data_IF_495882568483
#
_entry.id   IF_495882568483
#
_cell.length_a   1.000
_cell.length_b   1.000
_cell.length_c   1.000
_cell.angle_alpha   90.00
_cell.angle_beta   90.00
_cell.angle_gamma   90.00
#
_symmetry.space_group_name_H-M   'P 1'
#
loop_
_entity.id
_entity.type
_entity.pdbx_description
1 polymer ?
#
# COMPACT_ATOMS: atom_id res chain seq x y z
N UNK A 1 2.71 31.08 -53.90
CA UNK A 1 4.02 31.14 -53.44
C UNK A 1 3.65 31.02 -51.56
N UNK A 2 2.40 30.33 -51.39
CA UNK A 2 1.62 29.98 -49.53
C UNK A 2 2.17 28.77 -49.33
N UNK A 3 2.20 27.77 -50.25
CA UNK A 3 1.79 25.93 -49.95
C UNK A 3 3.46 25.99 -49.11
N UNK A 4 4.77 26.23 -49.75
CA UNK A 4 5.92 25.78 -49.24
C UNK A 4 5.84 26.21 -47.64
N UNK A 5 5.09 27.77 -47.68
CA UNK A 5 5.49 28.13 -45.88
C UNK A 5 4.65 27.31 -44.70
N UNK A 6 3.55 26.43 -45.43
CA UNK A 6 2.89 25.15 -44.95
C UNK A 6 3.30 24.23 -44.49
N UNK A 7 4.37 23.84 -45.10
CA UNK A 7 5.09 22.44 -45.41
C UNK A 7 6.20 22.34 -43.91
N UNK A 8 6.68 23.88 -44.08
CA UNK A 8 8.00 24.22 -42.98
C UNK A 8 7.50 23.85 -42.09
N UNK A 9 6.08 24.74 -41.64
CA UNK A 9 5.64 25.00 -40.15
C UNK A 9 5.46 23.40 -39.78
N UNK A 10 4.78 22.41 -41.01
CA UNK A 10 4.06 21.02 -40.24
C UNK A 10 5.53 20.43 -39.96
N UNK A 11 6.36 20.73 -40.60
CA UNK A 11 7.53 19.72 -40.51
C UNK A 11 8.44 20.29 -39.18
N UNK A 12 8.43 21.77 -38.94
CA UNK A 12 8.89 22.19 -37.25
C UNK A 12 7.62 21.69 -36.07
N UNK A 13 6.87 21.46 -36.07
CA UNK A 13 5.95 20.99 -35.22
C UNK A 13 5.97 19.51 -35.49
N UNK A 14 6.64 19.06 -36.13
CA UNK A 14 6.89 17.04 -35.88
C UNK A 14 7.83 17.18 -35.47
N UNK A 15 8.73 17.64 -35.88
CA UNK A 15 10.04 17.67 -35.03
C UNK A 15 10.07 17.99 -33.79
N UNK A 16 9.12 19.30 -33.13
CA UNK A 16 9.22 19.59 -32.05
C UNK A 16 8.60 18.51 -31.01
N UNK A 17 7.32 17.59 -31.78
CA UNK A 17 6.54 16.72 -30.95
C UNK A 17 7.62 15.60 -30.98
N UNK A 18 8.43 15.36 -31.60
CA UNK A 18 9.77 14.24 -31.38
C UNK A 18 10.37 13.70 -30.38
N UNK A 19 10.84 15.44 -29.69
CA UNK A 19 11.81 15.46 -28.42
C UNK A 19 11.33 15.39 -27.35
N UNK A 20 10.15 14.86 -27.31
CA UNK A 20 9.53 14.31 -25.39
C UNK A 20 9.68 12.90 -26.00
N UNK A 21 11.12 12.63 -25.30
CA UNK A 21 11.75 11.53 -24.96
C UNK A 21 10.93 11.08 -23.32
N UNK A 22 9.84 10.76 -22.92
CA UNK A 22 9.86 9.96 -22.34
C UNK A 22 11.00 9.15 -21.50
N UNK A 23 11.84 9.85 -21.19
CA UNK A 23 13.08 9.21 -20.08
C UNK A 23 11.76 8.11 -19.15
N UNK A 24 11.53 6.80 -19.61
CA UNK A 24 11.35 5.90 -18.48
C UNK A 24 12.36 6.16 -17.48
N UNK A 25 11.27 6.21 -16.49
CA UNK A 25 12.24 6.40 -15.07
C UNK A 25 12.57 5.26 -14.89
N UNK A 26 14.09 4.85 -14.80
CA UNK A 26 14.51 2.90 -14.69
C UNK A 26 15.63 3.47 -13.39
N UNK A 27 15.10 2.08 -13.17
CA UNK A 27 15.91 1.56 -11.58
C UNK A 27 17.28 1.68 -12.18
N UNK A 28 18.10 1.93 -11.59
CA UNK A 28 19.53 1.41 -10.80
C UNK A 28 19.87 0.15 -10.99
N UNK A 29 20.52 -0.82 -12.11
CA UNK A 29 20.62 -2.13 -11.78
C UNK A 29 21.65 -2.86 -10.84
N UNK A 30 22.30 -1.34 -10.37
CA UNK A 30 23.23 -1.95 -9.73
C UNK A 30 22.89 -1.75 -8.29
N UNK A 31 21.71 -1.27 -7.91
CA UNK A 31 21.23 -1.74 -6.39
C UNK A 31 20.48 -2.92 -5.77
N UNK A 32 20.91 -3.14 -5.28
CA UNK A 32 20.13 -4.55 -4.12
C UNK A 32 18.92 -4.55 -4.89
N UNK A 33 18.46 -6.35 -5.30
CA UNK A 33 17.18 -6.77 -5.81
C UNK A 33 15.73 -5.71 -4.71
N UNK A 34 15.99 -6.39 -3.69
CA UNK A 34 14.94 -5.46 -2.60
C UNK A 34 14.36 -3.89 -2.98
N UNK A 35 15.60 -3.13 -3.10
CA UNK A 35 15.92 -2.09 -3.69
C UNK A 35 14.88 -1.79 -5.03
N UNK A 36 15.21 -2.25 -5.96
CA UNK A 36 15.11 -2.33 -7.65
C UNK A 36 13.60 -2.72 -7.58
N UNK A 37 13.28 -3.63 -6.72
CA UNK A 37 11.56 -4.01 -6.83
C UNK A 37 10.56 -2.70 -6.21
N UNK A 38 11.77 -2.28 -4.93
CA UNK A 38 10.97 -1.28 -4.31
C UNK A 38 10.11 0.09 -5.31
N UNK A 39 11.71 0.46 -5.68
CA UNK A 39 11.97 1.53 -6.81
C UNK A 39 10.85 1.25 -7.87
N UNK A 40 10.96 -0.07 -8.51
CA UNK A 40 9.88 0.02 -9.94
C UNK A 40 8.99 0.00 -9.51
N UNK A 41 7.77 -0.66 -8.36
CA UNK A 41 6.61 -0.52 -8.00
C UNK A 41 6.45 0.81 -7.46
N UNK A 42 7.31 2.13 -6.89
CA UNK A 42 6.73 3.11 -6.67
C UNK A 42 6.76 4.17 -7.96
N UNK A 43 7.26 3.27 -9.28
CA UNK A 43 7.84 4.22 -10.25
C UNK A 43 5.85 3.53 -11.04
N UNK A 44 5.50 2.51 -10.63
CA UNK A 44 4.44 2.19 -11.71
C UNK A 44 3.32 2.12 -10.94
N UNK A 45 3.38 2.40 -9.53
CA UNK A 45 2.36 3.28 -8.87
C UNK A 45 2.56 4.69 -7.83
N UNK A 46 2.44 5.71 -8.35
CA UNK A 46 3.42 6.89 -7.97
C UNK A 46 2.39 7.06 -6.64
N UNK A 47 1.31 7.08 -6.64
CA UNK A 47 0.20 6.62 -5.11
C UNK A 47 0.24 5.60 -4.54
N UNK A 48 0.32 5.60 -3.12
CA UNK A 48 1.02 4.44 -2.46
C UNK A 48 -0.90 3.62 -2.31
N UNK A 49 -1.36 4.21 -2.70
CA UNK A 49 -2.97 3.32 -2.50
C UNK A 49 -3.22 2.74 -3.83
N UNK A 50 -2.14 2.79 -5.01
CA UNK A 50 -2.11 2.25 -6.24
C UNK A 50 -1.54 0.72 -5.97
N UNK A 51 -1.05 0.23 -5.23
CA UNK A 51 -0.14 -0.42 -4.79
C UNK A 51 -1.36 -1.65 -5.10
N UNK A 52 -0.96 -2.71 -5.69
CA UNK A 52 -1.81 -3.98 -6.29
C UNK A 52 -2.60 -3.72 -7.72
N UNK A 53 -2.41 -2.76 -8.37
CA UNK A 53 -3.31 -2.01 -9.34
C UNK A 53 -4.54 -1.57 -8.99
N UNK A 54 -4.98 -0.97 -7.90
CA UNK A 54 -5.82 -0.77 -7.46
C UNK A 54 -6.80 0.13 -7.90
N UNK A 55 -7.51 0.35 -8.41
CA UNK A 55 -8.32 1.61 -9.62
C UNK A 55 -9.34 2.18 -8.30
N UNK A 56 -9.05 2.48 -6.89
CA UNK A 56 -9.57 3.21 -5.78
C UNK A 56 -9.21 2.75 -4.70
N UNK A 57 -9.28 3.66 -3.73
CA UNK A 57 -8.90 3.68 -2.44
C UNK A 57 -9.36 1.83 -1.42
N UNK A 58 -8.46 1.65 -1.11
CA UNK A 58 -8.51 -0.15 -0.62
C UNK A 58 -7.90 -0.26 0.67
N UNK A 59 -8.78 -0.67 1.76
CA UNK A 59 -7.32 -1.29 2.84
C UNK A 59 -7.43 -2.54 2.66
N UNK A 60 -6.65 -3.50 2.63
CA UNK A 60 -6.29 -4.43 2.14
C UNK A 60 -5.17 -5.11 2.43
N UNK A 61 -4.60 -6.44 2.37
CA UNK A 61 -3.33 -6.99 3.16
C UNK A 61 -2.66 -7.41 1.96
N UNK A 62 -2.91 -6.68 0.77
CA UNK A 62 -1.76 -6.17 -0.14
C UNK A 62 -0.96 -5.14 -0.10
N UNK A 63 -1.69 -4.24 0.64
CA UNK A 63 -1.28 -2.74 0.98
C UNK A 63 0.04 -3.25 2.21
N UNK A 64 -0.78 -4.15 3.15
CA UNK A 64 0.33 -4.44 4.91
C UNK A 64 1.44 -4.96 4.36
N UNK A 65 1.29 -6.22 3.45
CA UNK A 65 2.35 -6.66 2.85
C UNK A 65 3.37 -6.05 2.05
N UNK A 66 3.13 -5.60 1.14
CA UNK A 66 4.10 -4.76 0.25
C UNK A 66 4.70 -3.55 1.05
N UNK A 67 3.83 -2.85 1.13
CA UNK A 67 4.21 -1.48 2.07
C UNK A 67 4.98 -2.21 3.36
N UNK A 68 4.90 -3.36 4.08
CA UNK A 68 5.89 -3.59 5.15
C UNK A 68 6.74 -4.03 5.22
N UNK A 69 7.13 -4.77 3.43
CA UNK A 69 8.54 -5.17 2.93
C UNK A 69 9.22 -3.53 2.73
N UNK A 70 8.25 -3.14 2.23
CA UNK A 70 9.28 -1.76 1.91
C UNK A 70 9.73 -0.93 2.85
N UNK A 71 8.70 -0.60 3.96
CA UNK A 71 9.77 -0.82 5.21
C UNK A 71 10.85 -1.08 5.54
N UNK A 72 10.64 -2.29 5.54
CA UNK A 72 11.84 -3.47 5.63
C UNK A 72 13.53 -2.91 4.86
N UNK A 73 13.29 -2.99 3.41
CA UNK A 73 13.97 -1.99 2.77
C UNK A 73 14.42 -0.96 2.99
N UNK A 74 13.54 -0.07 3.63
CA UNK A 74 13.74 1.40 4.90
C UNK A 74 14.77 1.61 5.41
N UNK A 75 14.50 0.25 6.51
CA UNK A 75 15.22 -0.04 7.67
C UNK A 75 16.61 -0.57 7.14
N UNK A 76 16.92 -1.48 6.52
CA UNK A 76 18.04 -1.74 5.74
C UNK A 76 18.71 -0.53 4.86
N UNK A 77 18.02 0.23 4.55
CA UNK A 77 19.18 1.00 3.61
C UNK A 77 18.85 2.49 3.77
N UNK A 78 18.04 2.87 5.43
CA UNK A 78 17.87 4.16 5.04
C UNK A 78 17.24 5.33 4.27
N UNK A 79 16.57 4.83 3.14
CA UNK A 79 16.20 5.49 2.05
C UNK A 79 14.71 6.32 2.57
N UNK A 80 14.60 7.81 2.63
CA UNK A 80 13.74 8.27 3.19
C UNK A 80 12.35 7.82 2.44
N UNK A 81 12.82 7.94 1.02
CA UNK A 81 11.29 8.12 0.33
C UNK A 81 10.84 7.29 0.19
N UNK A 82 11.22 5.70 0.73
CA UNK A 82 10.08 4.67 0.62
C UNK A 82 9.53 5.04 1.77
N UNK A 83 10.08 5.35 2.95
CA UNK A 83 9.26 5.41 4.09
C UNK A 83 8.48 6.41 4.13
N UNK A 84 8.36 7.57 3.48
CA UNK A 84 7.21 8.87 3.37
C UNK A 84 6.72 8.17 2.17
N UNK A 85 6.63 7.34 0.97
CA UNK A 85 5.50 6.65 0.47
C UNK A 85 4.51 5.60 1.01
N UNK A 86 5.43 5.18 2.23
CA UNK A 86 4.14 4.14 3.14
C UNK A 86 3.71 5.19 4.22
N UNK A 87 4.02 6.06 4.80
CA UNK A 87 3.22 6.83 5.55
C UNK A 87 1.99 8.15 4.33
N UNK A 88 2.26 8.14 3.36
CA UNK A 88 1.59 8.75 2.67
C UNK A 88 -0.10 7.49 2.14
N UNK A 89 0.17 6.63 2.11
CA UNK A 89 -0.74 5.61 2.08
C UNK A 89 -1.82 5.66 3.43
N UNK A 90 -0.86 5.36 4.38
CA UNK A 90 -1.36 5.64 6.23
C UNK A 90 -2.30 6.91 6.24
N UNK A 91 -1.78 8.10 5.89
CA UNK A 91 -2.61 9.58 5.51
C UNK A 91 -3.31 9.51 4.52
N UNK A 92 -3.47 8.68 3.72
CA UNK A 92 -4.37 8.82 2.82
C UNK A 92 -5.95 7.71 3.35
N UNK A 93 -5.45 6.87 3.91
CA UNK A 93 -6.29 6.36 4.67
C UNK A 93 -6.87 6.39 5.89
N UNK A 94 -6.02 6.72 6.58
CA UNK A 94 -6.46 6.83 8.20
C UNK A 94 -7.39 7.97 8.68
N UNK A 95 -8.13 8.88 9.57
CA UNK A 95 -8.50 9.83 9.72
C UNK A 95 -8.49 10.05 10.77
N UNK A 96 -8.54 11.47 11.11
CA UNK A 96 -8.21 12.14 12.36
C UNK A 96 -8.74 11.53 13.56
N UNK A 97 -10.13 10.93 13.71
CA UNK A 97 -10.66 10.43 14.36
C UNK A 97 -10.58 8.84 14.79
N UNK A 98 -9.78 8.51 13.58
CA UNK A 98 -8.85 6.78 13.57
C UNK A 98 -9.66 6.04 12.91
N UNK A 99 -10.85 6.50 11.99
CA UNK A 99 -11.58 5.83 11.69
C UNK A 99 -10.72 5.09 9.84
N UNK A 100 -10.62 4.09 8.94
CA UNK A 100 -10.23 3.91 7.91
C UNK A 100 -10.90 3.79 6.83
N UNK A 101 -10.30 4.61 5.97
CA UNK A 101 -10.85 4.41 4.52
C UNK A 101 -11.69 2.66 3.61
N UNK A 102 -12.54 2.43 3.53
CA UNK A 102 -12.98 1.13 2.84
C UNK A 102 -12.86 0.36 4.05
N UNK A 103 -12.41 0.37 5.49
CA UNK A 103 -12.64 -0.16 6.34
C UNK A 103 -14.03 -0.61 7.03
N UNK A 104 -14.25 -1.58 7.11
CA UNK A 104 -15.75 -2.26 7.76
C UNK A 104 -15.56 -3.33 9.18
N UNK A 105 -15.47 -2.54 10.43
CA UNK A 105 -15.56 -3.89 11.32
C UNK A 105 -16.16 -5.19 11.21
N UNK A 106 -17.80 -4.85 11.19
CA UNK A 106 -18.18 -6.34 10.87
C UNK A 106 -18.03 -6.77 9.61
N UNK A 107 -17.42 -7.43 8.68
CA UNK A 107 -16.99 -8.25 7.88
C UNK A 107 -16.14 -9.09 8.45
N UNK A 108 -15.98 -8.60 9.57
CA UNK A 108 -14.75 -9.61 10.17
C UNK A 108 -14.06 -10.45 9.63
N UNK A 109 -12.98 -9.61 8.62
CA UNK A 109 -12.29 -10.01 7.69
C UNK A 109 -10.99 -9.98 8.24
N UNK A 110 -9.85 -10.74 8.30
CA UNK A 110 -8.52 -11.01 8.95
C UNK A 110 -7.64 -10.19 7.59
N UNK A 111 -8.10 -10.00 6.41
CA UNK A 111 -7.50 -9.34 5.03
C UNK A 111 -7.20 -7.70 5.19
N UNK A 112 -8.17 -7.56 6.22
CA UNK A 112 -8.39 -6.02 6.82
C UNK A 112 -7.11 -5.74 7.90
N UNK A 113 -6.86 -6.58 8.83
CA UNK A 113 -6.02 -7.00 9.90
C UNK A 113 -4.65 -6.69 9.38
N UNK A 114 -4.41 -7.25 8.25
CA UNK A 114 -3.08 -7.15 7.79
C UNK A 114 -2.30 -5.62 7.53
N UNK A 115 -2.88 -5.27 6.98
CA UNK A 115 -2.85 -3.43 6.68
C UNK A 115 -2.26 -2.59 7.77
N UNK A 116 -3.06 -2.84 9.04
CA UNK A 116 -2.79 -2.37 10.19
C UNK A 116 -1.60 -2.31 10.63
N UNK A 117 -0.76 -3.71 10.30
CA UNK A 117 0.81 -4.10 10.29
C UNK A 117 1.77 -2.98 10.37
N UNK A 118 1.99 -2.22 9.62
CA UNK A 118 2.08 -0.63 8.91
C UNK A 118 2.10 0.36 9.98
N UNK A 119 0.78 0.55 10.86
CA UNK A 119 0.50 1.29 11.48
C UNK A 119 1.75 1.66 12.75
N UNK A 120 1.47 0.19 13.02
CA UNK A 120 2.75 0.20 14.66
C UNK A 120 4.03 0.77 14.49
N UNK A 121 4.62 0.71 12.75
CA UNK A 121 6.31 1.22 12.93
C UNK A 121 6.14 2.88 12.58
N UNK A 122 5.02 3.07 11.84
CA UNK A 122 4.39 4.30 11.10
C UNK A 122 4.18 5.28 12.54
N UNK A 123 3.46 4.52 13.74
CA UNK A 123 3.23 5.32 15.07
C UNK A 123 4.96 5.60 15.69
N UNK A 124 5.29 4.55 15.56
CA UNK A 124 6.45 4.67 16.78
C UNK A 124 7.53 5.77 16.11
N UNK A 125 7.40 6.41 15.03
CA UNK A 125 8.28 7.17 13.85
C UNK A 125 7.38 8.64 14.16
N UNK A 126 6.10 8.57 13.86
CA UNK A 126 5.22 9.99 14.09
C UNK A 126 5.19 10.24 15.03
N UNK A 127 4.27 9.21 16.04
CA UNK A 127 3.74 9.95 17.06
C UNK A 127 2.42 10.71 17.06
N UNK A 128 1.93 10.34 15.99
CA UNK A 128 0.51 10.70 15.41
C UNK A 128 -0.55 10.10 16.13
N UNK A 129 -1.00 10.40 17.13
CA UNK A 129 -2.37 9.57 17.93
C UNK A 129 -3.48 9.29 16.67
N UNK A 130 -3.40 9.63 15.59
CA UNK A 130 -5.29 9.20 14.44
C UNK A 130 -4.45 7.12 14.54
N UNK A 131 -3.25 7.46 14.11
CA UNK A 131 -2.45 5.91 13.68
C UNK A 131 -2.90 4.90 14.82
N UNK A 132 -2.88 5.64 16.32
CA UNK A 132 -2.97 4.87 17.62
C UNK A 132 -4.49 4.46 17.61
N UNK A 133 -5.88 5.61 17.37
CA UNK A 133 -6.85 4.92 17.48
C UNK A 133 -7.27 4.12 16.26
N UNK A 134 -6.63 4.24 15.33
CA UNK A 134 -6.76 3.01 14.01
C UNK A 134 -6.15 1.88 14.69
N UNK A 135 -5.29 2.08 14.99
CA UNK A 135 -4.78 0.55 15.80
C UNK A 135 -5.77 -0.25 16.42
N UNK A 136 -6.16 0.73 17.67
CA UNK A 136 -7.36 0.09 18.67
C UNK A 136 -8.47 -0.05 17.92
N UNK A 137 -9.07 0.47 16.92
CA UNK A 137 -10.13 0.20 15.94
C UNK A 137 -9.84 -0.73 15.51
N UNK A 138 -8.57 -1.79 14.57
CA UNK A 138 -8.36 -2.80 14.20
C UNK A 138 -7.91 -4.06 15.36
N UNK A 139 -8.00 -3.49 16.59
CA UNK A 139 -7.73 -4.42 17.53
C UNK A 139 -9.17 -4.44 18.05
N UNK A 140 -10.00 -3.95 18.35
CA UNK A 140 -11.33 -3.85 18.63
C UNK A 140 -12.12 -5.23 17.90
N UNK A 141 -11.59 -5.74 16.61
CA UNK A 141 -12.64 -6.82 15.68
C UNK A 141 -12.12 -7.88 16.37
N UNK A 142 -10.80 -7.69 16.67
CA UNK A 142 -10.73 -9.66 17.49
C UNK A 142 -12.05 -10.11 18.79
N UNK A 143 -12.38 -8.99 19.36
CA UNK A 143 -13.83 -9.41 20.21
C UNK A 143 -14.50 -9.99 19.80
N UNK A 144 -15.18 -9.43 18.49
CA UNK A 144 -16.17 -9.95 17.86
C UNK A 144 -15.88 -10.91 16.45
N UNK A 145 -14.36 -11.13 16.79
CA UNK A 145 -13.89 -12.12 15.49
C UNK A 145 -14.70 -13.37 15.75
N UNK A 146 -15.45 -14.27 14.82
CA UNK A 146 -15.86 -15.31 15.18
C UNK A 146 -14.77 -16.11 14.86
N UNK A 147 -14.86 -17.58 15.83
CA UNK A 147 -14.11 -18.70 16.06
C UNK A 147 -14.03 -19.71 15.59
N UNK A 148 -13.49 -21.30 15.52
CA UNK A 148 -14.10 -22.33 15.33
C UNK A 148 -14.02 -22.85 16.55
N UNK A 149 -14.54 -23.83 17.34
CA UNK A 149 -14.78 -24.97 18.62
C UNK A 149 -13.21 -25.03 19.29
N UNK A 150 -11.88 -25.12 18.09
CA UNK A 150 -10.95 -24.95 18.40
C UNK A 150 -10.13 -23.75 19.03
N UNK A 151 -10.86 -22.42 19.08
CA UNK A 151 -10.48 -21.39 19.32
C UNK A 151 -9.74 -20.65 17.80
N UNK A 152 -9.48 -20.94 16.92
CA UNK A 152 -8.77 -20.20 15.86
C UNK A 152 -9.84 -19.46 14.91
N UNK A 153 -9.41 -18.47 14.81
CA UNK A 153 -10.72 -17.26 14.43
C UNK A 153 -10.80 -17.64 12.55
N UNK A 154 -11.84 -17.83 12.19
CA UNK A 154 -12.53 -17.92 10.80
C UNK A 154 -12.16 -16.57 10.12
N UNK A 155 -11.21 -17.18 8.88
CA UNK A 155 -10.66 -16.12 7.99
C UNK A 155 -11.66 -14.64 7.89
N UNK A 156 -12.84 -15.00 7.51
CA UNK A 156 -14.02 -13.84 7.05
C UNK A 156 -15.00 -14.28 7.54
N UNK A 157 -15.72 -13.07 8.11
CA UNK A 157 -17.61 -13.63 8.67
C UNK A 157 -18.21 -14.49 7.43
N UNK A 158 -18.11 -14.18 6.14
CA UNK A 158 -18.41 -14.97 4.82
C UNK A 158 -18.26 -16.26 4.59
N UNK A 159 -17.15 -16.71 5.24
CA UNK A 159 -16.82 -18.12 5.31
C UNK A 159 -16.61 -18.96 6.33
N UNK A 160 -18.06 -18.94 6.40
CA UNK A 160 -18.21 -20.03 8.08
C UNK A 160 -17.38 -20.90 8.25
N UNK A 161 -16.70 -21.39 9.29
CA UNK A 161 -15.78 -22.27 10.29
C UNK A 161 -14.08 -22.53 9.11
N UNK A 162 -14.19 -21.11 8.36
CA UNK A 162 -13.15 -21.39 7.08
C UNK A 162 -11.60 -20.84 8.31
N UNK A 163 -10.67 -21.63 8.30
CA UNK A 163 -9.38 -21.26 9.06
C UNK A 163 -8.47 -21.36 8.04
N UNK A 164 -7.39 -19.71 6.95
CA UNK A 164 -6.79 -20.38 6.46
C UNK A 164 -5.01 -19.76 6.63
N UNK A 165 -4.53 -20.80 6.34
CA UNK A 165 -2.42 -20.59 6.84
C UNK A 165 -2.55 -19.50 7.06
N UNK A 166 -2.79 -18.52 5.85
CA UNK A 166 -2.23 -17.14 5.96
C UNK A 166 -2.68 -16.36 6.94
N UNK A 167 -3.90 -16.60 6.94
CA UNK A 167 -4.57 -16.02 8.80
C UNK A 167 -3.62 -16.56 9.74
N UNK A 168 -2.34 -16.79 9.76
CA UNK A 168 -1.68 -17.07 10.79
C UNK A 168 -0.63 -15.75 10.64
N UNK A 169 -0.27 -15.80 9.15
CA UNK A 169 0.79 -14.46 8.89
C UNK A 169 0.08 -13.43 9.39
N UNK A 170 -1.16 -13.27 9.24
CA UNK A 170 -2.25 -11.92 8.87
C UNK A 170 -2.12 -11.33 10.25
N UNK A 171 -2.05 -12.00 11.18
CA UNK A 171 -2.86 -11.77 12.97
C UNK A 171 -2.16 -12.23 13.78
N UNK A 172 -0.59 -12.97 13.14
CA UNK A 172 0.16 -13.52 14.30
C UNK A 172 -0.41 -14.42 15.20
N UNK A 173 0.13 -13.95 16.15
CA UNK A 173 0.08 -14.57 17.61
C UNK A 173 -1.57 -14.45 18.25
N UNK A 174 -2.02 -13.62 17.57
CA UNK A 174 -3.14 -13.42 18.08
C UNK A 174 -4.17 -14.40 17.73
N UNK A 175 -3.80 -15.96 17.08
CA UNK A 175 -5.08 -16.94 16.99
C UNK A 175 -4.52 -17.83 17.85
N UNK A 176 -3.56 -17.73 18.99
CA UNK A 176 -3.58 -18.61 20.42
C UNK A 176 -4.31 -18.25 20.94
#
# INVERSE_FOLDING_TARGET
MRRSSFYKFLILVIIMSSTISLSAQQVDEKLPWSVRMTESEMIRCPESWQLDFQPRLKWDYCHGLELGAMLDVYDTYGDKKIRDYAIAYADTMVHEDGSITAYKLTDYSLDRINSGKILFRIYEQTKDEKYKKALDLLYSQFAGQPRNEDGGFWHKKIYPHQMWLDGLYKIGRAHV
#
